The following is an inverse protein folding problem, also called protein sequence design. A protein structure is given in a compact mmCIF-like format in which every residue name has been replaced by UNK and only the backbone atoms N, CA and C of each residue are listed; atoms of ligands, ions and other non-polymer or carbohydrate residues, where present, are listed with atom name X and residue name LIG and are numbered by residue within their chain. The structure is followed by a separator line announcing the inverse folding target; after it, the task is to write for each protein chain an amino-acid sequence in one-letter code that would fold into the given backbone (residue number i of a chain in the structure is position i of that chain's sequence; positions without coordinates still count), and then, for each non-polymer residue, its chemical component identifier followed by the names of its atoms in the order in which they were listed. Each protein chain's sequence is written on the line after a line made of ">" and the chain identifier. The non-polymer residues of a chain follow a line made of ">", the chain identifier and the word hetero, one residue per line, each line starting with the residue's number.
data_IF_408654360434
#
_entry.id   IF_408654360434
#
_cell.length_a   1.000
_cell.length_b   1.000
_cell.length_c   1.000
_cell.angle_alpha   90.00
_cell.angle_beta   90.00
_cell.angle_gamma   90.00
#
_symmetry.space_group_name_H-M   'P 1'
#
loop_
_entity.id
_entity.type
_entity.pdbx_description
1 polymer ?
#
# COMPACT_ATOMS: atom_id res chain seq x y z
N UNK A 1 11.30 21.59 6.74
CA UNK A 1 11.16 19.66 6.81
C UNK A 1 11.81 19.64 6.10
N UNK A 2 13.81 19.41 6.52
CA UNK A 2 14.55 18.92 5.81
C UNK A 2 14.97 17.13 5.88
N UNK A 3 15.94 16.80 5.50
CA UNK A 3 16.74 15.91 6.08
C UNK A 3 17.91 15.68 7.55
N UNK A 4 17.96 15.00 8.27
CA UNK A 4 18.66 15.12 9.06
C UNK A 4 20.37 14.08 9.45
N UNK A 5 21.25 13.80 8.78
CA UNK A 5 21.91 12.64 9.34
C UNK A 5 22.67 12.79 10.93
N UNK A 6 22.76 11.90 11.71
CA UNK A 6 23.57 12.00 12.85
C UNK A 6 24.53 10.61 13.01
N UNK A 7 25.89 11.33 13.14
CA UNK A 7 26.90 9.83 13.62
C UNK A 7 27.18 10.28 14.92
N UNK A 8 27.26 8.89 15.83
CA UNK A 8 28.04 9.48 17.26
C UNK A 8 29.36 9.14 17.44
N UNK A 9 29.84 9.75 18.10
CA UNK A 9 30.96 9.52 18.56
C UNK A 9 31.53 9.86 19.94
N UNK A 10 33.21 10.10 19.88
CA UNK A 10 33.58 10.13 21.09
C UNK A 10 33.22 11.20 22.57
N UNK A 11 32.85 12.34 21.63
CA UNK A 11 32.09 13.86 21.81
C UNK A 11 30.72 13.49 22.29
N UNK A 12 29.90 12.46 22.51
CA UNK A 12 28.48 12.51 22.36
C UNK A 12 28.23 12.45 24.26
N UNK A 13 27.71 13.77 24.19
CA UNK A 13 26.80 13.92 25.49
C UNK A 13 25.66 13.30 25.69
N UNK A 14 25.81 12.32 26.66
CA UNK A 14 24.76 11.08 27.00
C UNK A 14 23.13 11.89 27.44
N UNK A 15 23.73 12.93 28.53
CA UNK A 15 22.23 13.41 29.00
C UNK A 15 21.90 14.37 27.67
N UNK A 16 22.15 15.44 26.94
CA UNK A 16 21.77 16.04 25.75
C UNK A 16 21.34 14.79 25.02
N UNK A 17 21.98 14.35 24.61
CA UNK A 17 21.13 13.33 23.94
C UNK A 17 20.08 12.18 24.40
N UNK A 18 19.83 11.96 25.05
CA UNK A 18 18.73 11.08 26.06
C UNK A 18 17.66 11.64 26.82
N UNK A 19 17.99 13.10 27.07
CA UNK A 19 17.33 14.14 27.66
C UNK A 19 16.76 14.95 26.12
N UNK A 20 16.99 16.48 26.21
CA UNK A 20 16.24 16.96 24.73
C UNK A 20 16.76 16.54 23.78
N UNK A 21 17.28 15.48 23.27
CA UNK A 21 17.30 15.03 21.98
C UNK A 21 16.39 14.24 21.44
N UNK A 22 15.98 13.16 22.50
CA UNK A 22 15.46 12.03 22.14
C UNK A 22 14.22 12.40 22.70
N UNK A 23 13.80 13.66 23.97
CA UNK A 23 12.12 14.18 24.27
C UNK A 23 11.17 12.84 24.90
N UNK A 24 11.61 11.97 25.36
CA UNK A 24 10.67 10.66 25.76
C UNK A 24 10.46 10.19 24.70
N UNK A 25 11.20 10.03 23.42
CA UNK A 25 11.06 9.22 22.58
C UNK A 25 10.54 10.21 21.56
N UNK A 26 9.83 10.93 21.65
CA UNK A 26 9.35 12.43 20.94
C UNK A 26 9.96 13.40 20.18
N UNK A 27 11.36 12.60 20.60
CA UNK A 27 12.29 14.05 19.63
C UNK A 27 13.22 13.28 18.46
N UNK A 28 14.16 14.21 17.99
CA UNK A 28 15.31 13.99 16.74
C UNK A 28 15.85 12.70 17.17
N UNK A 29 16.40 12.31 18.58
CA UNK A 29 16.82 11.18 18.32
C UNK A 29 16.04 9.69 18.10
N UNK A 30 16.47 8.74 17.34
CA UNK A 30 15.09 7.55 17.62
C UNK A 30 14.93 7.32 18.42
N UNK A 31 16.05 6.70 19.56
CA UNK A 31 16.63 5.57 20.51
C UNK A 31 16.97 6.58 21.37
N UNK A 32 16.74 6.27 22.69
CA UNK A 32 17.78 6.11 24.30
C UNK A 32 19.38 5.35 23.35
N UNK A 33 20.14 6.27 24.10
CA UNK A 33 21.39 5.33 23.65
C UNK A 33 22.62 5.41 25.41
N UNK A 34 23.32 4.30 25.22
CA UNK A 34 24.20 4.28 25.81
C UNK A 34 25.63 4.32 25.87
N UNK A 35 26.45 4.43 26.69
CA UNK A 35 27.95 4.86 26.34
C UNK A 35 28.78 3.63 25.56
N UNK A 36 29.39 4.34 24.83
CA UNK A 36 30.68 3.45 24.20
C UNK A 36 30.98 2.15 24.49
N UNK A 37 30.58 1.14 23.55
CA UNK A 37 31.24 -0.34 23.66
C UNK A 37 32.03 -0.71 22.45
N UNK A 38 33.15 -1.10 22.94
CA UNK A 38 34.48 -1.63 22.08
C UNK A 38 35.65 -0.63 22.12
N UNK A 39 36.60 -0.18 21.87
CA UNK A 39 37.72 0.22 22.05
C UNK A 39 38.41 0.19 20.06
N UNK A 40 38.53 1.53 20.23
CA UNK A 40 39.39 1.70 18.76
C UNK A 40 40.63 1.87 18.79
N UNK A 41 41.29 1.50 19.68
CA UNK A 41 42.73 1.20 19.95
C UNK A 41 42.73 -0.65 19.63
N UNK A 42 41.83 -1.23 20.40
CA UNK A 42 42.02 -2.66 19.94
C UNK A 42 41.29 -3.44 19.02
N UNK A 43 42.04 -3.23 17.77
CA UNK A 43 41.75 -3.67 16.29
C UNK A 43 41.30 -4.94 15.86
N UNK A 44 42.09 -6.21 17.12
CA UNK A 44 41.89 -7.46 16.95
C UNK A 44 40.56 -7.87 17.33
N UNK A 45 39.98 -6.57 17.65
CA UNK A 45 38.38 -7.11 18.77
C UNK A 45 37.38 -6.21 17.80
N UNK A 46 36.44 -7.14 17.20
CA UNK A 46 35.74 -6.11 16.23
C UNK A 46 34.93 -6.43 16.25
N UNK A 47 33.43 -5.85 15.99
CA UNK A 47 31.64 -5.79 15.56
C UNK A 47 31.68 -5.89 13.89
N UNK A 48 30.92 -6.26 13.52
CA UNK A 48 30.07 -6.01 11.82
C UNK A 48 28.75 -5.64 11.62
N UNK A 49 28.52 -4.96 10.51
CA UNK A 49 27.43 -5.52 10.67
C UNK A 49 26.85 -6.62 10.19
N UNK A 50 25.24 -7.12 10.70
CA UNK A 50 24.39 -8.12 10.56
C UNK A 50 23.93 -8.33 9.13
N UNK A 51 24.17 -9.39 8.41
CA UNK A 51 23.78 -9.12 6.59
C UNK A 51 21.97 -9.84 6.67
N UNK A 52 21.33 -10.52 7.60
CA UNK A 52 19.88 -10.76 7.84
C UNK A 52 19.28 -9.48 8.65
N UNK A 53 19.91 -8.80 8.77
CA UNK A 53 19.67 -7.34 9.90
C UNK A 53 19.14 -6.14 8.57
N UNK A 54 20.00 -6.68 7.29
CA UNK A 54 19.88 -4.93 6.52
C UNK A 54 18.05 -4.93 5.91
N UNK A 55 17.43 -3.81 6.78
CA UNK A 55 16.61 -3.46 5.76
C UNK A 55 16.42 -3.30 4.10
N UNK A 56 15.43 -3.54 3.68
CA UNK A 56 15.18 -3.28 2.02
C UNK A 56 14.89 -1.55 2.50
N UNK A 57 16.37 -0.82 2.07
CA UNK A 57 16.14 0.23 1.92
C UNK A 57 17.09 1.33 1.18
N UNK A 58 16.93 2.64 0.25
CA UNK A 58 17.75 2.98 -0.55
C UNK A 58 19.28 3.46 -0.39
N UNK A 59 19.31 3.76 1.54
CA UNK A 59 20.54 4.03 1.97
C UNK A 59 21.36 2.78 1.80
N UNK A 60 20.72 1.34 1.93
CA UNK A 60 22.08 0.23 2.23
C UNK A 60 21.34 -0.23 0.75
N UNK A 61 21.45 0.00 -0.45
CA UNK A 61 20.82 -0.36 -1.90
C UNK A 61 22.21 -1.35 -1.92
N UNK A 62 23.45 -0.88 -1.87
CA UNK A 62 24.73 -1.02 -2.33
C UNK A 62 24.69 -2.56 -1.36
N UNK A 63 24.21 -2.91 -0.56
CA UNK A 63 24.87 -4.05 0.28
C UNK A 63 23.71 -5.48 -0.47
N UNK A 64 22.54 -5.04 -0.72
CA UNK A 64 21.83 -5.61 -1.18
C UNK A 64 22.17 -6.36 -2.91
N UNK A 65 22.74 -5.24 -3.69
CA UNK A 65 23.11 -5.21 -4.50
C UNK A 65 24.34 -6.76 -4.42
N UNK A 66 25.07 -5.98 -3.82
CA UNK A 66 26.14 -7.51 -3.94
C UNK A 66 25.92 -8.57 -3.41
N UNK A 67 24.66 -9.12 -2.14
CA UNK A 67 24.15 -10.23 -2.24
C UNK A 67 23.53 -10.60 -2.82
N UNK A 68 22.70 -10.00 -3.78
CA UNK A 68 21.94 -10.74 -4.97
C UNK A 68 23.28 -10.99 -6.14
N UNK A 69 24.34 -10.86 -5.57
CA UNK A 69 25.62 -11.50 -6.84
C UNK A 69 26.01 -12.16 -5.84
N UNK A 70 25.53 -12.44 -4.93
CA UNK A 70 26.64 -13.85 -3.86
C UNK A 70 27.37 -13.52 -3.20
N UNK A 71 27.74 -11.82 -3.27
CA UNK A 71 28.85 -11.56 -2.19
C UNK A 71 28.14 -10.71 -1.17
N UNK A 72 29.03 -11.23 -0.41
CA UNK A 72 28.06 -10.75 1.31
C UNK A 72 29.57 -9.43 2.00
N UNK A 73 29.48 -8.45 1.23
CA UNK A 73 30.78 -6.99 1.50
C UNK A 73 30.25 -6.65 3.03
N UNK A 74 28.95 -6.96 3.79
CA UNK A 74 29.06 -6.81 5.60
C UNK A 74 30.12 -7.63 6.26
N UNK A 75 30.96 -8.39 5.87
CA UNK A 75 32.10 -8.84 6.40
C UNK A 75 33.18 -8.28 6.42
N UNK A 76 33.17 -7.57 5.53
CA UNK A 76 34.58 -5.88 5.11
C UNK A 76 34.59 -5.23 6.24
N UNK A 77 33.53 -4.77 6.65
CA UNK A 77 33.75 -3.36 7.65
C UNK A 77 33.86 -4.21 8.80
N UNK A 78 34.60 -2.95 9.18
CA UNK A 78 34.75 -3.45 10.42
C UNK A 78 34.88 -2.32 12.03
N UNK A 79 33.89 -2.52 13.09
CA UNK A 79 33.82 -1.48 13.68
C UNK A 79 34.23 -1.90 14.92
N UNK A 80 35.08 -1.01 16.00
CA UNK A 80 35.83 -1.22 16.73
C UNK A 80 35.45 -0.72 17.85
N UNK A 81 34.42 0.20 18.04
CA UNK A 81 33.47 0.71 18.38
C UNK A 81 32.03 1.44 17.73
N UNK A 82 30.80 1.22 18.83
CA UNK A 82 29.98 1.87 18.34
C UNK A 82 29.22 2.27 19.41
N UNK A 83 27.91 3.19 19.72
CA UNK A 83 27.30 3.28 20.83
C UNK A 83 25.71 2.65 20.41
N UNK A 84 25.95 1.57 21.91
CA UNK A 84 24.69 1.21 21.96
C UNK A 84 23.41 1.76 22.00
N UNK A 85 22.40 1.44 21.09
CA UNK A 85 21.08 1.98 21.24
C UNK A 85 19.87 1.17 21.72
N UNK A 86 18.54 1.18 22.86
CA UNK A 86 17.86 1.06 23.55
C UNK A 86 16.52 0.85 22.57
N UNK A 87 15.51 -0.43 22.03
CA UNK A 87 14.42 -0.53 21.75
C UNK A 87 13.21 -0.61 22.68
N UNK A 88 13.72 -0.80 24.10
CA UNK A 88 12.70 -1.35 25.01
C UNK A 88 11.55 -0.20 25.34
N UNK A 89 12.27 1.41 25.43
CA UNK A 89 11.46 2.47 25.55
C UNK A 89 10.64 3.23 24.34
N UNK A 90 10.08 2.54 23.50
CA UNK A 90 9.72 2.66 22.45
C UNK A 90 8.38 3.69 22.85
N UNK A 91 8.11 5.18 22.25
CA UNK A 91 7.14 5.86 23.31
C UNK A 91 6.14 5.08 22.67
N UNK A 92 4.61 4.70 23.45
CA UNK A 92 2.88 4.92 23.07
C UNK A 92 2.69 6.14 21.95
N UNK A 93 2.46 5.97 20.60
CA UNK A 93 2.74 6.10 20.04
C UNK A 93 2.32 8.25 20.04
N UNK A 94 2.58 8.97 19.91
CA UNK A 94 2.67 10.24 19.46
C UNK A 94 1.58 10.76 18.39
N UNK A 95 0.50 10.79 18.31
CA UNK A 95 -0.22 10.65 17.29
C UNK A 95 0.00 10.41 15.55
N UNK A 96 0.89 11.84 15.61
CA UNK A 96 1.68 12.03 14.08
C UNK A 96 3.49 11.58 13.88
N UNK A 97 3.47 10.67 15.26
CA UNK A 97 5.16 10.06 14.84
C UNK A 97 5.05 9.11 14.90
N UNK A 98 5.49 8.66 13.72
CA UNK A 98 5.99 6.86 12.92
C UNK A 98 7.53 6.45 14.06
N UNK A 99 6.82 5.34 14.26
CA UNK A 99 8.07 4.37 14.91
C UNK A 99 9.34 4.35 14.15
N UNK A 100 10.50 4.49 14.93
CA UNK A 100 11.74 4.40 14.23
C UNK A 100 11.69 2.93 13.10
N UNK A 101 12.77 2.86 12.19
CA UNK A 101 12.88 1.92 11.79
C UNK A 101 14.44 1.50 11.78
N UNK A 102 14.51 0.12 12.43
CA UNK A 102 16.24 -0.04 12.18
C UNK A 102 16.73 -0.82 10.91
N UNK A 103 17.27 0.07 10.30
CA UNK A 103 17.79 -0.71 9.27
C UNK A 103 18.87 -1.51 9.31
N UNK A 104 19.82 -1.67 10.11
CA UNK A 104 21.10 -2.61 9.95
C UNK A 104 20.97 -3.05 12.03
N UNK A 105 22.26 -4.13 11.89
CA UNK A 105 22.41 -3.84 13.42
C UNK A 105 23.39 -4.42 13.06
N UNK A 106 24.57 -4.51 14.70
CA UNK A 106 25.55 -4.74 14.58
C UNK A 106 25.36 -6.33 14.79
N UNK A 107 26.70 -7.26 15.23
CA UNK A 107 26.81 -8.28 15.05
C UNK A 107 26.88 -8.94 16.57
N UNK A 108 26.83 -7.65 17.90
CA UNK A 108 27.20 -8.02 18.75
C UNK A 108 26.32 -9.01 19.40
N UNK A 109 26.34 -9.37 20.83
CA UNK A 109 25.11 -10.33 21.12
C UNK A 109 23.87 -9.56 21.17
N UNK A 110 23.51 -8.32 21.61
CA UNK A 110 22.27 -7.75 22.03
C UNK A 110 22.09 -7.36 20.92
N UNK A 111 22.24 -7.29 19.62
CA UNK A 111 22.01 -7.13 18.01
C UNK A 111 21.35 -5.60 18.38
N UNK A 112 22.53 -4.96 18.94
CA UNK A 112 22.45 -3.72 18.51
C UNK A 112 22.36 -2.64 17.10
N UNK A 113 21.14 -2.21 17.46
CA UNK A 113 20.96 -0.92 15.82
C UNK A 113 22.16 -0.47 15.78
N UNK A 114 22.61 -0.55 14.66
CA UNK A 114 24.11 0.29 13.43
C UNK A 114 23.36 1.31 12.98
N UNK A 115 22.21 0.99 12.55
CA UNK A 115 21.92 2.69 11.29
C UNK A 115 20.26 2.53 11.42
N UNK A 116 19.16 3.48 12.05
CA UNK A 116 18.10 3.64 12.35
C UNK A 116 17.29 4.87 11.74
N UNK A 117 16.01 5.00 10.76
CA UNK A 117 16.04 5.61 10.72
C UNK A 117 14.24 6.15 10.74
N UNK A 118 13.61 7.05 11.15
CA UNK A 118 12.57 8.28 11.60
C UNK A 118 12.29 9.37 10.91
N UNK A 119 11.01 9.40 10.67
CA UNK A 119 10.43 10.27 9.94
C UNK A 119 9.89 11.62 11.25
N UNK A 120 10.25 12.40 10.97
CA UNK A 120 9.88 13.62 12.31
C UNK A 120 9.16 15.32 11.36
N UNK A 121 8.45 15.31 11.81
CA UNK A 121 7.61 16.32 10.91
C UNK A 121 7.28 15.80 9.78
N UNK A 122 7.46 16.66 8.94
CA UNK A 122 7.48 16.77 7.28
C UNK A 122 9.14 16.21 6.47
N UNK A 123 9.87 15.66 7.74
CA UNK A 123 11.15 15.68 7.52
C UNK A 123 12.07 13.93 8.00
N UNK A 124 13.27 13.80 6.85
CA UNK A 124 13.41 12.57 7.70
C UNK A 124 15.11 13.01 8.90
N UNK A 125 14.98 12.04 9.53
CA UNK A 125 15.99 11.45 10.29
C UNK A 125 17.12 9.78 10.18
N UNK A 126 18.35 10.26 9.98
CA UNK A 126 18.90 9.11 9.94
C UNK A 126 20.19 8.52 10.75
N UNK A 127 19.98 8.13 11.47
CA UNK A 127 21.27 8.14 12.53
C UNK A 127 21.71 7.20 12.69
N UNK A 128 23.33 7.05 12.79
CA UNK A 128 24.53 6.20 12.72
C UNK A 128 24.87 5.88 14.05
N UNK A 129 25.28 4.80 14.45
CA UNK A 129 25.57 4.56 15.93
C UNK A 129 27.22 4.79 15.76
N UNK A 130 27.78 5.00 15.02
CA UNK A 130 29.43 4.74 14.60
C UNK A 130 29.73 6.23 14.11
N UNK A 131 31.25 6.91 14.07
CA UNK A 131 31.79 7.83 13.49
C UNK A 131 31.87 7.93 12.11
N UNK A 132 31.54 9.06 11.58
CA UNK A 132 31.36 9.16 9.95
C UNK A 132 33.19 8.94 9.52
N UNK A 133 33.98 8.22 10.48
CA UNK A 133 35.53 8.63 9.94
C UNK A 133 35.70 7.46 10.44
N UNK A 134 37.44 7.26 10.24
CA UNK A 134 38.18 6.17 10.53
C UNK A 134 38.43 5.85 11.82
N UNK A 135 37.71 6.85 12.74
CA UNK A 135 38.43 6.52 14.25
C UNK A 135 37.68 5.23 15.24
N UNK A 136 36.42 5.02 14.45
CA UNK A 136 35.56 3.60 15.13
C UNK A 136 35.35 3.12 14.67
N UNK A 137 35.70 2.52 13.03
CA UNK A 137 35.51 1.42 12.12
C UNK A 137 36.45 1.98 10.83
N UNK A 138 36.93 0.79 10.15
CA UNK A 138 37.66 1.21 8.55
C UNK A 138 36.43 1.47 7.41
N UNK A 139 35.15 1.23 7.63
CA UNK A 139 34.35 1.75 6.44
C UNK A 139 34.83 2.95 5.53
N UNK A 140 35.18 4.15 6.04
CA UNK A 140 35.67 5.34 4.64
C UNK A 140 37.06 4.60 4.05
N UNK A 141 37.73 3.33 4.34
CA UNK A 141 38.64 2.78 3.11
C UNK A 141 38.08 1.20 3.29
N UNK A 142 36.85 0.91 2.59
CA UNK A 142 36.66 -0.38 2.41
C UNK A 142 37.08 -0.49 0.97
N UNK A 143 37.53 -1.66 0.91
CA UNK A 143 38.10 -1.87 -0.73
C UNK A 143 37.27 -1.67 -2.24
N UNK A 144 36.02 -2.08 -1.44
CA UNK A 144 34.83 -1.97 -2.07
C UNK A 144 33.93 -0.87 -2.68
N UNK A 145 34.27 0.21 -2.11
CA UNK A 145 33.84 1.54 -1.92
C UNK A 145 32.23 1.76 -1.30
N UNK A 146 31.94 0.81 -0.45
CA UNK A 146 30.35 0.54 -0.07
C UNK A 146 30.17 2.04 0.84
N UNK A 147 31.47 2.66 1.56
CA UNK A 147 31.11 3.94 2.21
C UNK A 147 30.38 4.58 1.74
N UNK A 148 31.47 4.91 0.49
CA UNK A 148 30.92 6.39 -0.89
C UNK A 148 29.55 5.90 -1.24
N UNK A 149 29.22 4.60 -1.73
CA UNK A 149 27.48 4.49 -1.97
C UNK A 149 26.73 4.78 -0.65
N UNK A 150 26.53 4.38 0.19
CA UNK A 150 25.64 4.78 1.51
C UNK A 150 25.90 6.17 1.28
N UNK A 151 26.61 7.01 1.91
CA UNK A 151 26.93 8.28 1.88
C UNK A 151 25.84 9.03 0.97
N UNK A 152 26.15 8.63 -0.40
CA UNK A 152 25.45 8.68 -1.67
C UNK A 152 24.21 8.95 -1.70
N UNK A 153 24.08 7.81 -1.29
CA UNK A 153 22.46 7.10 -1.17
C UNK A 153 21.65 7.81 0.20
N UNK A 154 22.17 8.33 1.02
CA UNK A 154 22.46 8.83 2.41
C UNK A 154 21.30 10.35 2.03
N UNK A 155 22.79 10.95 1.10
CA UNK A 155 22.84 12.34 0.65
C UNK A 155 20.86 12.63 -0.28
N UNK A 156 21.09 11.43 -0.92
CA UNK A 156 19.65 11.24 -1.80
C UNK A 156 18.35 11.47 -0.88
N UNK A 157 18.61 10.19 0.09
CA UNK A 157 17.79 10.36 0.54
C UNK A 157 16.64 11.00 1.40
N UNK A 158 17.87 12.41 2.16
CA UNK A 158 17.95 13.56 3.05
C UNK A 158 17.44 14.85 2.51
N UNK A 159 17.87 14.66 1.23
CA UNK A 159 17.82 15.68 0.03
C UNK A 159 16.55 15.90 -0.29
N UNK A 160 15.99 14.21 -1.29
CA UNK A 160 14.66 14.18 -1.17
C UNK A 160 13.32 14.89 -0.66
N UNK A 161 12.96 16.34 -1.09
CA UNK A 161 11.68 16.81 -0.20
C UNK A 161 10.83 15.76 -0.28
N UNK A 162 9.65 15.63 0.57
CA UNK A 162 9.30 13.93 1.30
C UNK A 162 7.93 14.45 -0.34
N UNK A 163 7.91 13.81 -1.37
CA UNK A 163 6.98 13.60 -2.56
C UNK A 163 5.49 13.42 -1.40
N UNK A 164 4.83 13.77 -0.04
CA UNK A 164 3.89 13.50 -0.34
C UNK A 164 3.11 13.97 -1.64
N UNK A 165 1.67 13.80 -1.58
CA UNK A 165 0.97 14.17 -2.34
C UNK A 165 1.27 14.12 -4.26
N UNK A 166 2.68 13.51 -4.64
CA UNK A 166 2.63 12.83 -5.99
C UNK A 166 2.51 11.83 -6.46
N UNK A 167 1.56 11.15 -5.62
CA UNK A 167 0.63 9.71 -5.96
C UNK A 167 -0.43 9.99 -4.65
N UNK A 168 -1.51 10.01 -5.04
CA UNK A 168 -2.54 10.25 -4.23
C UNK A 168 -3.74 9.75 -5.07
N UNK A 169 -5.19 9.24 -4.30
CA UNK A 169 -6.38 8.87 -5.08
C UNK A 169 -7.14 9.79 -5.80
N UNK A 170 -7.91 9.28 -6.53
CA UNK A 170 -9.02 10.43 -7.50
C UNK A 170 -9.80 10.89 -6.28
N UNK A 171 -9.65 12.71 -6.36
CA UNK A 171 -10.81 13.35 -5.52
C UNK A 171 -9.71 13.81 -4.72
N UNK A 172 -8.74 13.34 -4.53
CA UNK A 172 -7.02 14.33 -3.33
C UNK A 172 -6.94 15.10 -3.85
N UNK A 173 -6.91 16.08 -3.72
CA UNK A 173 -6.23 17.61 -3.44
C UNK A 173 -4.34 17.23 -4.26
N UNK A 174 -4.21 18.20 -5.50
CA UNK A 174 -2.60 18.04 -5.67
C UNK A 174 -2.38 19.40 -5.10
N UNK A 175 -1.54 19.18 -4.08
CA UNK A 175 -0.51 20.02 -3.41
C UNK A 175 0.67 20.16 -3.63
N UNK A 176 1.53 21.97 -4.37
CA UNK A 176 2.81 21.68 -4.62
C UNK A 176 3.36 22.97 -3.65
N UNK A 177 3.99 22.40 -2.11
CA UNK A 177 5.00 23.50 -1.08
C UNK A 177 5.97 24.24 -2.27
N UNK A 178 5.80 25.39 -2.46
CA UNK A 178 6.86 26.60 -3.38
C UNK A 178 7.54 26.80 -2.03
N UNK A 179 8.99 27.04 -2.57
CA UNK A 179 9.93 28.03 -1.47
C UNK A 179 10.32 28.91 -2.18
N UNK A 180 11.04 30.31 -1.46
CA UNK A 180 11.33 31.42 -2.28
C UNK A 180 11.48 31.51 -3.54
N UNK A 181 12.51 30.79 -4.24
CA UNK A 181 12.55 30.75 -5.26
C UNK A 181 11.95 31.01 -6.48
N UNK A 182 10.67 30.11 -6.20
CA UNK A 182 9.26 29.74 -6.59
C UNK A 182 8.16 29.98 -6.68
N UNK A 183 8.19 31.32 -5.89
CA UNK A 183 7.11 32.37 -5.62
C UNK A 183 6.65 33.23 -6.93
N UNK A 184 7.68 33.42 -7.64
CA UNK A 184 7.58 34.18 -8.88
C UNK A 184 7.42 33.72 -9.69
N UNK A 185 7.19 32.12 -9.85
CA UNK A 185 7.40 31.46 -11.22
C UNK A 185 5.18 31.39 -11.37
N UNK A 186 5.35 31.03 -13.09
CA UNK A 186 3.73 31.15 -13.38
C UNK A 186 3.89 29.65 -13.69
N UNK A 187 2.92 29.29 -12.78
CA UNK A 187 2.17 27.75 -12.73
C UNK A 187 1.15 27.23 -13.67
N UNK A 188 1.06 26.10 -14.59
CA UNK A 188 0.09 26.06 -15.21
C UNK A 188 0.20 24.33 -15.27
N UNK A 189 -1.27 24.15 -14.90
CA UNK A 189 -1.49 22.36 -14.56
C UNK A 189 -1.76 21.67 -15.89
N UNK A 190 -1.25 20.82 -16.80
CA UNK A 190 -1.90 19.93 -17.45
C UNK A 190 -2.88 18.71 -16.99
N UNK A 191 -3.87 18.89 -16.84
CA UNK A 191 -4.68 17.57 -16.58
C UNK A 191 -4.49 15.85 -17.47
N UNK A 192 -4.96 14.98 -17.23
CA UNK A 192 -4.65 13.70 -17.78
C UNK A 192 -5.77 13.73 -18.99
N UNK A 193 -6.42 14.75 -19.37
CA UNK A 193 -6.85 14.70 -20.81
C UNK A 193 -6.70 16.37 -22.04
N UNK A 194 -4.65 16.57 -21.53
CA UNK A 194 -4.36 17.04 -22.34
C UNK A 194 -3.60 16.07 -23.20
N UNK A 195 -3.45 16.63 -24.74
CA UNK A 195 -4.20 17.75 -25.17
C UNK A 195 -5.39 18.52 -25.38
N UNK A 196 -6.52 17.40 -25.44
CA UNK A 196 -7.95 17.85 -25.14
C UNK A 196 -8.76 18.70 -24.58
N UNK A 197 -7.77 18.31 -23.34
CA UNK A 197 -8.24 19.28 -22.14
C UNK A 197 -7.62 21.24 -22.00
N UNK A 198 -8.04 22.05 -21.86
CA UNK A 198 -7.25 23.31 -21.85
C UNK A 198 -6.29 23.34 -20.44
N UNK A 199 -4.99 23.79 -20.07
CA UNK A 199 -4.18 23.87 -19.47
C UNK A 199 -4.61 24.73 -18.60
N UNK A 200 -4.48 24.62 -17.41
CA UNK A 200 -4.89 25.07 -15.47
C UNK A 200 -4.45 26.29 -15.52
N UNK A 201 -4.17 27.45 -15.56
CA UNK A 201 -3.44 28.51 -15.16
C UNK A 201 -3.87 28.49 -13.12
N UNK A 202 -2.50 28.44 -13.00
CA UNK A 202 -2.67 28.23 -11.09
C UNK A 202 -1.79 29.22 -10.38
N UNK A 203 -2.18 30.13 -9.49
CA UNK A 203 -1.81 31.20 -8.74
C UNK A 203 -1.24 30.93 -7.44
N UNK A 204 -0.26 31.10 -7.03
CA UNK A 204 0.64 30.65 -5.99
C UNK A 204 -0.12 31.61 -4.43
N UNK A 205 -0.36 31.04 -3.43
CA UNK A 205 -1.01 31.15 -1.85
C UNK A 205 0.13 31.87 -1.71
N UNK A 206 0.70 32.85 -1.24
CA UNK A 206 1.60 32.72 -0.64
C UNK A 206 1.49 33.34 1.38
N UNK A 207 2.29 32.45 1.77
CA UNK A 207 2.38 32.66 3.70
C UNK A 207 4.19 32.97 3.43
N UNK A 208 4.20 34.29 4.23
CA UNK A 208 5.93 35.00 3.95
C UNK A 208 6.81 34.52 2.78
N UNK A 209 8.05 33.72 3.31
CA UNK A 209 8.75 33.35 2.45
C UNK A 209 8.36 32.19 1.63
N UNK A 210 7.34 31.63 2.03
CA UNK A 210 6.49 30.01 1.41
C UNK A 210 5.22 30.36 0.34
N UNK A 211 5.18 29.39 -0.60
CA UNK A 211 4.11 29.34 -1.46
C UNK A 211 3.53 28.20 -1.23
N UNK A 212 2.25 27.96 -1.40
CA UNK A 212 1.44 26.70 -1.81
C UNK A 212 0.60 26.74 -3.37
N UNK A 213 0.68 25.71 -4.06
CA UNK A 213 -0.06 25.45 -5.24
C UNK A 213 -1.15 24.33 -5.02
N UNK A 214 -2.45 25.10 -4.80
CA UNK A 214 -3.25 23.65 -4.61
C UNK A 214 -4.28 23.78 -6.25
N UNK A 215 -4.27 22.54 -6.03
CA UNK A 215 -5.63 22.07 -7.78
C UNK A 215 -6.86 21.03 -6.68
N UNK A 216 -7.55 21.62 -6.73
CA UNK A 216 -8.81 20.52 -5.67
C UNK A 216 -9.81 20.63 -6.49
N UNK A 217 -11.06 19.60 -6.87
CA UNK A 217 -10.47 18.54 -6.55
C UNK A 217 -10.16 17.77 -8.15
N UNK A 218 -8.78 16.89 -7.72
CA UNK A 218 -8.57 16.72 -8.78
C UNK A 218 -9.10 15.06 -9.20
N UNK A 219 -10.07 15.16 -9.94
CA UNK A 219 -11.23 14.29 -10.54
C UNK A 219 -11.05 13.18 -11.14
N UNK A 220 -9.97 13.30 -12.20
CA UNK A 220 -9.38 12.30 -13.23
C UNK A 220 -8.15 11.53 -12.74
N UNK A 221 -8.20 10.39 -12.85
CA UNK A 221 -7.34 9.23 -12.88
C UNK A 221 -6.00 9.56 -13.88
N UNK A 222 -4.90 9.71 -13.57
CA UNK A 222 -3.82 9.71 -14.75
C UNK A 222 -2.75 10.59 -14.24
N UNK A 223 -1.97 10.88 -14.95
CA UNK A 223 -0.67 12.49 -14.57
C UNK A 223 -1.69 13.55 -14.82
N UNK A 224 -1.14 14.62 -13.99
CA UNK A 224 -1.15 15.42 -13.94
C UNK A 224 0.40 16.57 -14.14
N UNK A 225 0.85 17.49 -14.92
CA UNK A 225 1.95 17.49 -15.12
C UNK A 225 2.11 19.29 -14.78
N UNK A 226 2.28 19.86 -13.77
CA UNK A 226 2.82 21.04 -12.80
C UNK A 226 4.09 21.88 -13.76
N UNK A 227 3.57 22.45 -14.68
CA UNK A 227 4.87 23.23 -15.27
C UNK A 227 4.90 24.42 -14.41
N UNK A 228 6.22 25.35 -14.20
CA UNK A 228 6.72 26.47 -13.13
C UNK A 228 7.27 27.14 -13.84
N UNK A 229 7.41 28.18 -15.14
CA UNK A 229 8.11 29.09 -15.82
C UNK A 229 8.33 30.11 -14.70
N UNK A 230 9.58 30.22 -14.68
CA UNK A 230 10.22 31.60 -13.85
C UNK A 230 10.34 32.98 -14.93
N UNK A 231 10.63 33.84 -14.04
CA UNK A 231 11.28 35.10 -15.11
C UNK A 231 12.08 34.65 -15.94
N UNK A 232 13.34 34.59 -15.40
CA UNK A 232 14.66 33.97 -16.49
C UNK A 232 14.14 33.23 -17.17
N UNK A 233 12.88 32.39 -17.98
CA UNK A 233 12.26 31.77 -18.61
C UNK A 233 12.30 30.32 -18.30
N UNK A 234 13.79 29.92 -17.48
CA UNK A 234 13.60 28.43 -17.14
C UNK A 234 12.19 27.84 -16.07
N UNK A 235 12.30 26.63 -16.97
CA UNK A 235 11.41 25.72 -16.80
C UNK A 235 11.69 24.55 -15.36
N UNK A 236 10.63 24.80 -14.42
CA UNK A 236 10.89 23.31 -14.09
C UNK A 236 9.80 22.61 -13.45
N UNK A 237 9.51 21.26 -14.14
CA UNK A 237 8.15 20.47 -14.29
C UNK A 237 8.46 19.65 -12.91
N UNK A 238 6.65 19.26 -12.40
CA UNK A 238 6.19 18.13 -11.29
C UNK A 238 5.44 17.28 -11.70
N UNK A 239 5.41 16.19 -11.48
CA UNK A 239 4.71 15.58 -11.96
C UNK A 239 3.64 14.41 -11.11
N UNK A 240 2.41 13.98 -11.01
CA UNK A 240 1.29 13.72 -10.28
C UNK A 240 0.88 12.69 -10.63
N UNK A 241 0.35 11.73 -9.86
CA UNK A 241 -0.37 10.99 -10.13
C UNK A 241 -1.90 10.74 -9.41
N UNK A 242 -3.01 10.71 -10.11
CA UNK A 242 -4.14 10.43 -8.96
C UNK A 242 -4.68 8.85 -9.56
N UNK A 243 -4.83 7.88 -8.93
CA UNK A 243 -5.19 6.49 -9.07
C UNK A 243 -6.87 6.53 -8.25
N UNK A 244 -7.01 5.58 -9.14
CA UNK A 244 -8.52 4.83 -8.92
C UNK A 244 -8.30 3.63 -7.72
N UNK A 245 -8.96 3.65 -6.86
CA UNK A 245 -8.81 2.68 -5.56
C UNK A 245 -8.64 1.16 -6.06
N UNK A 246 -7.75 0.63 -6.09
CA UNK A 246 -7.70 -0.91 -6.80
C UNK A 246 -9.21 -1.79 -6.34
N UNK A 247 -9.49 -1.30 -5.26
CA UNK A 247 -10.63 -1.65 -4.44
C UNK A 247 -11.93 -2.24 -5.25
N UNK A 248 -12.43 -1.26 -5.84
CA UNK A 248 -13.35 -0.67 -6.86
C UNK A 248 -12.77 -2.09 -8.47
N UNK A 249 -12.06 -2.67 -8.71
CA UNK A 249 -11.29 -3.84 -9.45
C UNK A 249 -11.23 -4.94 -8.99
N UNK A 250 -11.76 -5.21 -7.95
CA UNK A 250 -11.48 -6.44 -7.05
C UNK A 250 -12.88 -7.15 -7.50
N UNK A 251 -12.73 -8.09 -8.23
CA UNK A 251 -13.81 -8.57 -9.50
C UNK A 251 -13.66 -10.13 -8.81
N UNK A 252 -13.36 -10.36 -7.54
CA UNK A 252 -13.17 -11.30 -6.94
C UNK A 252 -14.92 -11.94 -6.29
N UNK A 253 -15.01 -13.18 -6.53
CA UNK A 253 -16.70 -13.13 -5.92
C UNK A 253 -16.73 -13.45 -4.41
N UNK A 254 -17.27 -12.12 -3.84
CA UNK A 254 -17.34 -11.57 -2.82
C UNK A 254 -18.46 -12.26 -2.44
N UNK A 255 -17.58 -13.45 -0.89
CA UNK A 255 -18.53 -14.30 0.25
C UNK A 255 -20.09 -13.30 0.82
N UNK A 256 -19.97 -14.17 1.16
CA UNK A 256 -21.50 -13.73 1.98
C UNK A 256 -21.03 -12.38 2.96
N UNK A 257 -20.37 -12.65 3.54
CA UNK A 257 -19.57 -11.33 4.56
C UNK A 257 -19.33 -10.04 3.60
N UNK A 258 -18.85 -10.79 2.51
CA UNK A 258 -18.63 -9.27 1.52
C UNK A 258 -19.29 -8.46 1.09
N UNK A 259 -20.85 -9.22 0.52
CA UNK A 259 -22.27 -8.65 0.28
C UNK A 259 -22.78 -7.82 1.02
N UNK A 260 -22.65 -8.09 2.38
CA UNK A 260 -23.13 -7.69 3.62
C UNK A 260 -22.19 -6.61 4.11
N UNK A 261 -21.13 -6.04 3.81
CA UNK A 261 -20.50 -5.09 4.11
C UNK A 261 -21.00 -3.84 2.88
N UNK A 262 -21.22 -4.57 1.27
CA UNK A 262 -21.38 -3.99 0.36
C UNK A 262 -22.98 -2.92 0.36
N UNK A 263 -23.59 -3.88 0.66
CA UNK A 263 -25.17 -3.70 0.38
C UNK A 263 -25.54 -3.01 2.66
N UNK A 264 -24.48 -2.86 3.28
CA UNK A 264 -24.64 -2.08 4.55
C UNK A 264 -25.98 -3.19 5.12
N UNK A 265 -26.51 -4.55 4.73
CA UNK A 265 -27.92 -4.75 4.86
C UNK A 265 -27.58 -6.16 5.11
N UNK A 266 -28.31 -7.33 5.82
CA UNK A 266 -28.59 -8.98 5.80
C UNK A 266 -29.48 -9.08 4.92
N UNK A 267 -30.13 -8.21 4.24
CA UNK A 267 -31.69 -8.33 3.45
C UNK A 267 -31.03 -8.69 1.71
N UNK A 268 -30.30 -9.98 1.99
CA UNK A 268 -30.31 -10.84 0.07
C UNK A 268 -30.38 -12.14 0.68
N UNK A 269 -30.55 -12.72 -0.02
CA UNK A 269 -30.43 -14.66 0.23
C UNK A 269 -29.00 -15.08 -0.84
N UNK A 270 -28.42 -15.14 0.36
CA UNK A 270 -27.01 -16.27 -0.57
C UNK A 270 -26.73 -17.44 -0.97
N UNK A 271 -26.76 -17.63 -2.48
CA UNK A 271 -26.77 -19.38 -2.70
C UNK A 271 -25.56 -19.24 -3.29
N UNK A 272 -25.12 -20.04 -2.54
CA UNK A 272 -23.12 -20.65 -3.14
C UNK A 272 -23.61 -21.76 -3.82
N UNK A 273 -23.66 -22.00 -5.23
CA UNK A 273 -23.79 -23.24 -5.83
C UNK A 273 -22.31 -23.87 -5.19
N UNK A 274 -22.07 -24.86 -4.62
CA UNK A 274 -21.32 -26.04 -4.34
C UNK A 274 -20.97 -26.47 -5.67
N UNK A 275 -19.68 -26.58 -6.25
CA UNK A 275 -19.30 -27.85 -7.38
C UNK A 275 -19.75 -28.98 -6.45
N UNK A 276 -20.17 -29.80 -7.30
CA UNK A 276 -20.50 -31.46 -7.01
C UNK A 276 -21.52 -31.31 -6.10
N UNK A 277 -22.69 -30.77 -6.28
CA UNK A 277 -24.08 -31.25 -5.57
C UNK A 277 -24.89 -31.83 -7.14
N UNK A 278 -25.44 -33.29 -6.92
CA UNK A 278 -25.60 -34.06 -8.99
C UNK A 278 -27.13 -32.85 -8.98
N UNK A 279 -27.20 -32.68 -10.00
CA UNK A 279 -28.97 -32.20 -10.62
C UNK A 279 -30.06 -33.26 -9.99
N UNK A 280 -30.52 -32.45 -8.68
CA UNK A 280 -31.73 -33.30 -8.04
C UNK A 280 -31.76 -31.68 -6.85
N UNK A 281 -33.11 -31.98 -6.55
CA UNK A 281 -33.54 -30.84 -5.47
C UNK A 281 -33.10 -29.11 -5.97
N UNK A 282 -34.16 -28.93 -6.67
CA UNK A 282 -34.49 -27.59 -6.33
C UNK A 282 -35.04 -27.15 -5.33
N UNK A 283 -34.66 -26.66 -4.36
CA UNK A 283 -35.44 -26.35 -3.21
C UNK A 283 -36.84 -25.91 -3.60
N UNK A 284 -37.85 -26.37 -4.10
CA UNK A 284 -39.16 -25.84 -4.15
C UNK A 284 -39.61 -25.41 -2.76
N UNK A 285 -40.35 -24.30 -2.24
CA UNK A 285 -40.79 -23.98 -1.77
C UNK A 285 -42.08 -25.00 -0.94
N UNK A 286 -42.06 -25.27 0.38
CA UNK A 286 -43.41 -26.25 0.37
C UNK A 286 -44.91 -25.45 -0.07
N UNK A 287 -45.09 -25.31 -1.40
CA UNK A 287 -46.34 -25.36 -1.90
C UNK A 287 -46.79 -25.95 -1.96
N UNK A 288 -48.06 -26.29 -0.97
CA UNK A 288 -49.27 -27.22 -1.04
C UNK A 288 -49.67 -28.01 -1.94
N UNK A 289 -49.49 -29.25 -1.96
CA UNK A 289 -49.46 -30.43 -3.24
C UNK A 289 -51.07 -30.45 -3.67
N UNK A 290 -51.12 -28.98 -4.15
CA UNK A 290 -52.95 -28.69 -4.62
C UNK A 290 -53.02 -29.63 -5.73
N UNK A 291 -52.31 -30.20 -6.80
CA UNK A 291 -51.85 -30.63 -7.94
C UNK A 291 -52.64 -32.56 -7.84
N UNK A 292 -52.37 -33.22 -6.27
CA UNK A 292 -52.33 -33.92 -5.95
C UNK A 292 -53.59 -34.29 -5.80
N UNK A 293 -54.59 -33.64 -5.08
CA UNK A 293 -55.84 -32.90 -4.75
C UNK A 293 -56.63 -33.01 -6.00
N UNK A 294 -56.24 -32.57 -6.70
CA UNK A 294 -56.46 -32.27 -8.30
C UNK A 294 -56.56 -33.59 -9.37
N UNK A 295 -55.65 -34.58 -9.04
CA UNK A 295 -55.78 -35.65 -10.22
C UNK A 295 -56.80 -36.91 -9.33
N UNK A 296 -56.61 -36.88 -7.29
CA UNK A 296 -57.79 -37.32 -7.08
C UNK A 296 -59.26 -37.54 -7.66
N UNK A 297 -59.10 -35.96 -7.41
CA UNK A 297 -60.51 -35.21 -7.78
C UNK A 297 -61.18 -35.93 -9.30
N UNK A 298 -60.03 -35.85 -10.47
CA UNK A 298 -60.36 -36.10 -11.26
C UNK A 298 -60.48 -37.58 -11.96
N UNK A 299 -59.72 -38.34 -10.77
CA UNK A 299 -59.84 -39.61 -10.68
C UNK A 299 -61.53 -40.33 -10.09
N UNK A 300 -61.91 -39.46 -9.51
CA UNK A 300 -63.09 -39.62 -8.66
C UNK A 300 -64.51 -39.34 -9.62
N UNK A 301 -64.08 -38.31 -10.84
CA UNK A 301 -65.17 -38.35 -11.80
C UNK A 301 -64.95 -38.61 -12.83
N UNK A 302 -64.02 -39.12 -13.38
CA UNK A 302 -64.02 -40.44 -14.23
C UNK A 302 -64.53 -41.61 -13.60
N UNK A 303 -64.28 -42.18 -12.54
CA UNK A 303 -65.13 -43.09 -12.25
C UNK A 303 -66.25 -42.97 -11.74
N UNK A 304 -66.93 -42.11 -11.71
CA UNK A 304 -68.44 -41.83 -11.79
C UNK A 304 -68.68 -41.67 -13.16
N UNK A 305 -68.30 -40.70 -14.09
CA UNK A 305 -68.46 -41.16 -15.33
C UNK A 305 -69.18 -42.30 -15.67
N UNK A 306 -68.14 -43.30 -15.87
CA UNK A 306 -67.69 -44.73 -16.31
C UNK A 306 -68.91 -45.48 -15.50
N UNK A 307 -69.43 -44.92 -14.49
CA UNK A 307 -70.41 -46.08 -13.40
C UNK A 307 -71.74 -45.40 -14.58
N UNK A 308 -72.21 -43.94 -14.25
CA UNK A 308 -72.91 -43.53 -15.30
C UNK A 308 -73.07 -44.24 -16.36
N UNK A 309 -72.38 -43.83 -17.57
CA UNK A 309 -71.52 -44.75 -18.92
C UNK A 309 -72.09 -46.00 -18.49
N UNK A 310 -71.67 -46.88 -17.91
CA UNK A 310 -72.08 -48.36 -17.50
C UNK A 310 -74.25 -48.38 -16.98
N UNK A 311 -74.20 -47.45 -16.37
CA UNK A 311 -75.47 -47.02 -15.88
C UNK A 311 -76.51 -47.15 -17.11
N UNK A 312 -76.45 -46.29 -17.86
CA UNK A 312 -76.72 -45.69 -19.04
C UNK A 312 -77.12 -46.10 -20.38
N UNK A 313 -75.13 -46.55 -20.64
CA UNK A 313 -74.81 -46.39 -21.77
C UNK A 313 -75.24 -47.36 -22.93
N UNK A 314 -76.37 -47.75 -22.82
CA UNK A 314 -77.55 -48.85 -23.60
C UNK A 314 -78.34 -48.07 -24.68
N UNK A 315 -77.67 -47.16 -25.60
CA UNK A 315 -79.03 -47.54 -26.87
C UNK A 315 -77.68 -46.53 -28.09
N UNK A 316 -78.41 -47.09 -29.67
CA UNK A 316 -78.26 -46.96 -30.80
C UNK A 316 -76.70 -46.55 -31.34
N UNK A 317 -76.33 -47.61 -32.36
CA UNK A 317 -75.55 -47.60 -33.64
C UNK A 317 -77.24 -46.29 -34.60
N UNK A 318 -77.01 -46.27 -35.59
CA UNK A 318 -75.66 -46.52 -36.55
C UNK A 318 -74.79 -45.35 -36.81
N UNK A 319 -74.33 -44.97 -38.53
CA UNK A 319 -74.10 -45.43 -39.45
C UNK A 319 -72.56 -45.75 -40.00
N UNK A 320 -72.38 -45.89 -41.52
CA UNK A 320 -71.18 -45.60 -42.34
C UNK A 320 -70.96 -43.77 -43.14
N UNK A 321 -69.87 -43.33 -42.97
CA UNK A 321 -69.10 -42.67 -44.28
C UNK A 321 -68.66 -43.61 -45.61
N UNK A 322 -68.40 -43.55 -46.32
CA UNK A 322 -67.38 -43.50 -47.51
C UNK A 322 -66.30 -42.86 -48.01
N UNK A 323 -65.29 -42.15 -48.26
CA UNK A 323 -64.50 -41.72 -49.19
C UNK A 323 -64.27 -40.44 -49.06
N UNK A 324 -62.89 -39.57 -49.80
CA UNK A 324 -61.96 -40.02 -49.89
C UNK A 324 -60.79 -39.91 -49.61
N UNK A 325 -59.45 -40.33 -49.86
CA UNK A 325 -58.00 -40.25 -50.14
C UNK A 325 -57.46 -39.04 -51.24
N UNK A 326 -57.46 -37.97 -50.53
CA UNK A 326 -55.47 -37.73 -51.47
C UNK A 326 -54.07 -37.14 -50.91
N UNK A 327 -53.13 -37.35 -51.16
CA UNK A 327 -52.52 -36.93 -50.81
C UNK A 327 -50.49 -36.46 -51.14
N UNK A 328 -49.60 -36.07 -50.43
CA UNK A 328 -48.44 -35.64 -50.78
C UNK A 328 -47.68 -34.96 -52.21
N UNK A 329 -47.04 -33.79 -51.60
CA UNK A 329 -45.54 -33.87 -52.49
C UNK A 329 -44.38 -33.20 -51.68
N UNK A 330 -43.64 -33.56 -50.98
CA UNK A 330 -42.19 -33.39 -51.00
C UNK A 330 -41.68 -32.44 -49.85
#
# INVERSE_FOLDING_TARGET
>A
GGGLAIFTGDRVNLDFYNGPLYAGGAGLSPLRIGPSKGDPRRRKEFYRLAPRSLAQHSVLQVFHTYMAQGADVTGLVRFFAFTPASELDLPVAAADLKPPRVLARFTDSQKSPAVVARKYGKGNVLMFYTTADKEWNDWPIDPVGTYGNVINDMVKYLARPQRQGLTARVGEAIVFDLNEELLDAKASLKTPGYPADDVVSLVPARAGNLGKITYAPAMRAGMYVLELRMPDQTARSAVFARNVDAAEGDLSCAGRKGLRAAFGSDRFTYVRRAAAQRVGEVHARPEKEYWMYAVAAMLILLAAETFLAQRFGHYSRPKKSPGRQQPVSR
#
